data_IF_596309490301
#
_entry.id   IF_596309490301
#
_cell.length_a   1.000
_cell.length_b   1.000
_cell.length_c   1.000
_cell.angle_alpha   90.00
_cell.angle_beta   90.00
_cell.angle_gamma   90.00
#
_symmetry.space_group_name_H-M   'P 1'
#
loop_
_entity.id
_entity.type
_entity.pdbx_description
1 polymer ?
#
# COMPACT_ATOMS: atom_id res chain seq x y z
N UNK A 1 1.05 -12.20 0.40
CA UNK A 1 -0.07 -11.41 1.16
C UNK A 1 -0.90 -10.97 -0.34
N UNK A 2 -0.34 -10.70 -1.92
CA UNK A 2 -0.88 -10.23 -2.68
C UNK A 2 -0.76 -11.08 -3.90
N UNK A 3 -1.15 -12.53 -3.50
CA UNK A 3 -1.73 -13.91 -4.05
C UNK A 3 -2.79 -14.23 -3.86
N UNK A 4 -3.42 -13.92 -3.11
CA UNK A 4 -5.23 -13.71 -2.41
C UNK A 4 -5.60 -13.94 -3.61
N UNK A 5 -6.67 -14.42 -3.50
CA UNK A 5 -8.13 -14.55 -4.59
C UNK A 5 -9.58 -14.77 -3.59
N UNK A 6 -10.50 -14.68 -4.31
CA UNK A 6 -11.69 -15.11 -3.96
C UNK A 6 -11.66 -16.82 -3.08
N UNK A 7 -12.38 -16.76 -1.33
CA UNK A 7 -13.13 -15.74 -1.21
C UNK A 7 -11.82 -15.04 -0.02
N UNK A 8 -11.57 -13.73 -0.25
CA UNK A 8 -11.33 -12.60 0.61
C UNK A 8 -11.60 -12.89 2.24
N UNK A 9 -10.15 -13.03 2.97
CA UNK A 9 -10.56 -12.75 4.45
C UNK A 9 -9.87 -11.93 4.85
N UNK A 10 -10.44 -11.38 6.06
CA UNK A 10 -9.66 -9.94 6.66
C UNK A 10 -8.44 -10.89 7.54
N UNK A 11 -7.51 -10.21 7.00
CA UNK A 11 -5.89 -10.57 7.63
C UNK A 11 -6.04 -9.77 9.24
N UNK A 12 -5.90 -11.47 10.03
CA UNK A 12 -5.46 -10.45 11.40
C UNK A 12 -4.57 -9.87 12.01
N UNK A 13 -4.56 -8.62 12.74
CA UNK A 13 -4.04 -7.53 13.34
C UNK A 13 -2.62 -8.36 13.60
N UNK A 14 -1.36 -7.75 13.03
CA UNK A 14 -0.09 -8.10 13.58
C UNK A 14 0.74 -8.26 14.94
N UNK A 15 -0.60 -7.75 15.69
CA UNK A 15 -0.44 -7.37 17.16
C UNK A 15 -1.96 -7.01 17.59
N UNK A 16 -1.42 -7.28 19.34
CA UNK A 16 -2.61 -6.94 20.27
C UNK A 16 -3.29 -5.82 19.79
N UNK A 17 -4.34 -5.34 20.07
CA UNK A 17 -5.51 -4.02 20.13
C UNK A 17 -4.69 -3.14 20.71
N UNK A 18 -4.28 -2.95 21.50
CA UNK A 18 -3.41 -2.69 22.72
C UNK A 18 -2.14 -2.03 22.39
N UNK A 19 -1.37 -2.34 21.27
CA UNK A 19 -0.01 -2.53 21.28
C UNK A 19 0.37 -1.26 20.69
N UNK A 20 -0.79 -0.34 19.87
CA UNK A 20 0.00 0.60 18.99
C UNK A 20 -0.40 1.86 20.35
N UNK A 21 -0.55 1.46 21.46
CA UNK A 21 -0.54 2.69 22.48
C UNK A 21 0.74 3.44 22.62
N UNK A 22 0.78 4.68 23.40
CA UNK A 22 -0.76 5.41 23.19
C UNK A 22 -1.50 6.15 22.05
N UNK A 23 -0.63 6.16 20.75
CA UNK A 23 -0.93 6.46 19.53
C UNK A 23 -2.42 6.34 18.71
N UNK A 24 -2.71 4.96 19.17
CA UNK A 24 -3.81 4.34 18.29
C UNK A 24 -4.57 3.71 19.71
N UNK A 25 -5.52 4.03 20.44
CA UNK A 25 -6.42 3.20 21.23
C UNK A 25 -7.12 1.62 20.22
N UNK A 26 -7.37 1.01 21.65
CA UNK A 26 -7.82 -0.14 21.36
C UNK A 26 -9.08 0.11 20.72
N UNK A 27 -9.77 1.26 21.14
CA UNK A 27 -11.47 0.87 20.33
C UNK A 27 -11.57 1.46 19.19
N UNK A 28 -10.71 2.57 18.64
CA UNK A 28 -9.93 2.93 17.28
C UNK A 28 -9.75 1.62 16.54
N UNK A 29 -8.62 0.88 17.05
CA UNK A 29 -8.52 -0.38 16.36
C UNK A 29 -9.76 -1.14 15.75
N UNK A 30 -10.05 -1.67 17.16
CA UNK A 30 -11.70 -2.60 17.16
C UNK A 30 -13.02 -2.04 15.93
N UNK A 31 -12.85 -0.48 15.67
CA UNK A 31 -14.09 -0.11 14.99
C UNK A 31 -12.94 0.06 13.54
N UNK A 32 -11.45 0.23 13.56
CA UNK A 32 -11.31 0.46 12.33
C UNK A 32 -11.06 -1.00 11.55
N UNK A 33 -10.54 -2.10 12.17
CA UNK A 33 -10.36 -3.59 12.02
C UNK A 33 -11.24 -4.05 11.40
N UNK A 34 -11.97 -4.32 12.69
CA UNK A 34 -13.09 -5.61 12.87
C UNK A 34 -14.70 -4.66 12.07
N UNK A 35 -14.74 -3.35 12.01
CA UNK A 35 -15.97 -2.89 11.29
C UNK A 35 -15.69 -2.40 9.87
N UNK A 36 -14.63 -1.73 9.30
CA UNK A 36 -14.20 -0.90 8.68
C UNK A 36 -13.47 -1.45 7.29
N UNK A 37 -12.39 -2.01 7.60
CA UNK A 37 -11.68 -3.42 7.53
C UNK A 37 -12.68 -4.79 6.33
N UNK A 38 -13.36 -5.41 7.24
CA UNK A 38 -14.34 -6.29 7.67
C UNK A 38 -15.22 -6.07 6.42
N UNK A 39 -15.91 -5.02 6.54
CA UNK A 39 -16.83 -4.67 5.60
C UNK A 39 -16.51 -3.89 4.17
N UNK A 40 -15.41 -4.12 4.15
CA UNK A 40 -14.78 -3.96 2.88
C UNK A 40 -14.42 -5.61 1.88
N UNK A 41 -13.62 -6.60 3.22
CA UNK A 41 -13.79 -7.85 2.47
C UNK A 41 -15.25 -8.93 2.41
N UNK A 42 -16.04 -7.82 2.92
CA UNK A 42 -17.50 -8.91 2.68
C UNK A 42 -18.16 -8.60 1.69
N UNK A 43 -18.15 -7.30 1.02
CA UNK A 43 -18.43 -6.59 0.37
C UNK A 43 -17.88 -6.97 -0.95
N UNK A 44 -16.67 -6.89 -1.23
CA UNK A 44 -15.89 -7.65 -2.26
C UNK A 44 -16.22 -8.81 -2.56
N UNK A 45 -16.37 -9.51 -1.18
CA UNK A 45 -16.80 -11.46 -1.28
C UNK A 45 -18.05 -10.82 -2.09
N UNK A 46 -18.86 -10.46 -1.70
CA UNK A 46 -20.31 -10.12 -2.28
C UNK A 46 -20.45 -10.11 -3.65
N UNK A 47 -19.99 -9.07 -4.05
CA UNK A 47 -19.84 -8.75 -5.30
C UNK A 47 -19.25 -9.79 -6.23
N UNK A 48 -18.06 -10.51 -5.78
CA UNK A 48 -17.43 -11.69 -6.56
C UNK A 48 -18.12 -12.87 -6.91
N UNK A 49 -18.87 -12.77 -5.77
CA UNK A 49 -19.96 -13.92 -6.09
C UNK A 49 -20.71 -14.24 -7.15
N UNK A 50 -21.17 -13.01 -7.63
CA UNK A 50 -21.89 -12.57 -8.98
C UNK A 50 -21.04 -13.07 -10.05
N UNK A 51 -19.73 -12.84 -10.23
CA UNK A 51 -18.78 -12.55 -11.28
C UNK A 51 -17.88 -14.40 -11.00
N UNK A 52 -17.87 -15.61 -11.15
CA UNK A 52 -16.85 -16.62 -11.33
C UNK A 52 -16.15 -16.48 -11.89
N UNK A 53 -15.58 -15.83 -13.46
CA UNK A 53 -15.12 -15.71 -14.07
C UNK A 53 -13.87 -14.39 -13.69
N UNK A 54 -13.74 -13.73 -12.44
CA UNK A 54 -12.61 -13.18 -11.69
C UNK A 54 -12.33 -13.78 -10.42
N UNK A 55 -13.38 -14.34 -10.35
CA UNK A 55 -12.46 -15.38 -8.49
C UNK A 55 -11.50 -15.98 -8.30
N UNK A 56 -10.40 -16.18 -9.62
CA UNK A 56 -9.43 -16.45 -9.67
C UNK A 56 -8.61 -15.37 -10.05
N UNK A 57 -8.36 -14.18 -10.04
CA UNK A 57 -7.79 -13.26 -9.52
C UNK A 57 -7.37 -12.74 -8.80
N UNK A 58 -6.14 -12.50 -8.50
CA UNK A 58 -5.61 -11.61 -7.27
C UNK A 58 -6.06 -10.46 -6.82
N UNK A 59 -5.82 -10.04 -5.65
CA UNK A 59 -6.34 -8.47 -5.71
C UNK A 59 -5.81 -7.53 -6.22
N UNK A 60 -3.95 -7.88 -6.42
CA UNK A 60 -3.68 -6.46 -7.03
C UNK A 60 -4.24 -6.73 -8.62
N UNK A 61 -4.03 -8.02 -9.13
CA UNK A 61 -5.06 -7.90 -10.83
C UNK A 61 -6.47 -7.56 -10.71
N UNK A 62 -7.32 -7.59 -9.52
CA UNK A 62 -8.75 -6.50 -9.90
C UNK A 62 -8.65 -5.47 -9.58
N UNK A 63 -7.34 -4.95 -9.46
CA UNK A 63 -7.01 -3.32 -9.23
C UNK A 63 -6.31 -2.45 -10.30
N UNK A 64 -5.61 -3.55 -10.88
CA UNK A 64 -4.83 -2.68 -11.77
C UNK A 64 -4.83 -3.46 -13.70
N UNK A 65 -5.52 -4.94 -13.74
CA UNK A 65 -6.06 -5.72 -14.89
C UNK A 65 -7.22 -4.47 -15.92
N UNK A 66 -6.75 -4.34 -16.93
CA UNK A 66 -7.10 -3.99 -18.35
C UNK A 66 -7.77 -4.87 -18.65
N UNK A 67 -7.86 -6.20 -17.96
CA UNK A 67 -8.90 -7.58 -18.61
C UNK A 67 -9.71 -7.31 -19.36
N UNK A 68 -10.13 -7.71 -20.44
CA UNK A 68 -11.54 -7.96 -21.34
C UNK A 68 -12.69 -8.36 -19.80
N UNK A 69 -12.16 -9.08 -19.27
CA UNK A 69 -13.43 -9.70 -18.39
C UNK A 69 -13.60 -8.35 -17.00
N UNK A 70 -13.02 -7.59 -16.85
CA UNK A 70 -13.21 -6.30 -15.99
C UNK A 70 -13.60 -4.97 -17.08
N UNK A 71 -13.44 -5.43 -18.41
CA UNK A 71 -13.98 -3.85 -18.96
C UNK A 71 -15.29 -4.62 -19.45
N UNK A 72 -15.59 -5.62 -19.56
CA UNK A 72 -17.00 -6.19 -19.82
C UNK A 72 -18.22 -5.90 -18.69
N UNK A 73 -17.91 -5.70 -17.92
CA UNK A 73 -18.80 -5.50 -16.34
C UNK A 73 -19.51 -4.14 -16.96
N UNK A 74 -20.72 -4.35 -16.08
CA UNK A 74 -21.26 -2.98 -15.88
C UNK A 74 -20.37 -1.77 -15.59
N UNK A 75 -20.26 -0.48 -15.50
CA UNK A 75 -19.80 0.80 -14.39
C UNK A 75 -19.67 0.47 -12.93
N UNK A 76 -20.86 0.58 -12.59
CA UNK A 76 -21.30 0.06 -11.04
C UNK A 76 -20.67 -1.46 -10.64
N UNK A 77 -20.69 -1.93 -11.37
CA UNK A 77 -19.83 -3.24 -10.80
C UNK A 77 -18.14 -2.95 -10.87
N UNK A 78 -17.68 -2.11 -11.75
CA UNK A 78 -16.19 -1.68 -12.05
C UNK A 78 -16.21 -1.19 -10.65
N UNK A 79 -16.60 -0.16 -10.49
CA UNK A 79 -16.21 0.85 -9.71
C UNK A 79 -16.68 0.46 -8.15
N UNK A 80 -17.49 -0.66 -7.51
CA UNK A 80 -17.69 -1.20 -6.76
C UNK A 80 -16.70 -2.48 -6.16
N UNK A 81 -16.47 -3.03 -7.41
CA UNK A 81 -14.79 -3.88 -7.03
C UNK A 81 -14.05 -2.63 -7.01
N UNK A 82 -13.91 -1.92 -7.77
CA UNK A 82 -12.50 -1.20 -7.17
C UNK A 82 -12.68 -0.21 -5.91
N UNK A 83 -13.59 0.05 -5.31
CA UNK A 83 -13.81 0.93 -4.02
C UNK A 83 -13.04 -0.13 -3.13
N UNK A 84 -13.79 -1.62 -3.40
CA UNK A 84 -13.65 -2.32 -2.11
C UNK A 84 -12.68 -3.00 -2.12
N UNK A 85 -12.40 -3.29 -3.44
CA UNK A 85 -10.79 -3.71 -3.60
C UNK A 85 -10.01 -3.07 -3.01
N UNK A 86 -9.84 -1.45 -3.36
CA UNK A 86 -8.88 -0.75 -2.84
C UNK A 86 -9.11 -0.72 -1.23
N UNK A 87 -10.47 -0.37 -0.96
CA UNK A 87 -10.57 -0.97 0.85
C UNK A 87 -10.12 -1.98 1.38
N UNK A 88 -9.98 -3.20 0.66
CA UNK A 88 -9.15 -3.75 0.91
C UNK A 88 -7.41 -3.99 1.30
N UNK A 89 -7.19 -3.43 0.23
CA UNK A 89 -6.00 -3.26 -0.19
C UNK A 89 -5.31 -2.29 0.95
N UNK A 90 -5.74 -1.15 0.75
CA UNK A 90 -5.52 -0.13 1.76
C UNK A 90 -5.04 -0.25 3.11
N UNK A 91 -6.43 -0.83 3.80
CA UNK A 91 -6.15 -1.27 5.21
C UNK A 91 -5.55 -2.70 5.64
N UNK A 92 -5.62 -3.58 4.55
CA UNK A 92 -4.31 -4.66 5.00
C UNK A 92 -2.87 -4.27 5.16
N UNK A 93 -2.43 -3.52 3.94
CA UNK A 93 -1.20 -2.16 4.07
C UNK A 93 -0.95 -1.89 4.65
N UNK A 94 -1.91 -1.08 5.65
CA UNK A 94 -2.01 0.02 6.83
C UNK A 94 -1.61 -0.56 8.06
N UNK A 95 -2.24 -1.79 8.52
CA UNK A 95 -2.14 -2.84 9.21
C UNK A 95 -0.98 -3.06 9.58
N UNK A 96 -0.24 -3.85 8.34
CA UNK A 96 1.16 -4.26 8.24
C UNK A 96 2.15 -3.50 8.15
N UNK A 97 1.87 -2.08 7.74
CA UNK A 97 2.98 -1.38 7.76
C UNK A 97 3.35 -0.81 9.44
N UNK A 98 2.43 -1.24 10.52
CA UNK A 98 2.26 -0.40 12.12
C UNK A 98 3.25 -1.01 12.65
N UNK A 99 3.44 -1.06 13.94
CA UNK A 99 3.62 -1.64 15.23
C UNK A 99 3.94 -0.97 16.35
N UNK A 100 4.02 -1.24 17.74
CA UNK A 100 3.93 -1.07 18.63
C UNK A 100 5.56 0.06 18.74
N UNK A 101 5.24 1.33 19.22
CA UNK A 101 6.16 2.74 19.27
C UNK A 101 7.30 2.25 19.65
N UNK A 102 8.32 1.64 19.12
CA UNK A 102 9.36 1.51 20.11
C UNK A 102 10.89 2.19 19.10
N UNK A 103 10.47 3.30 18.88
CA UNK A 103 12.24 4.08 19.07
C UNK A 103 12.80 3.37 17.32
N UNK A 104 12.27 3.28 16.00
CA UNK A 104 12.93 2.41 14.98
C UNK A 104 12.97 3.54 14.20
N UNK A 105 14.03 3.58 13.79
CA UNK A 105 14.50 4.44 12.18
C UNK A 105 14.90 3.46 11.47
N UNK A 106 14.47 4.25 10.10
CA UNK A 106 14.81 3.12 8.76
C UNK A 106 16.23 3.27 8.72
N UNK A 107 16.52 1.89 8.35
CA UNK A 107 18.41 1.14 7.86
C UNK A 107 18.23 0.31 6.67
N UNK A 108 19.83 0.42 6.05
CA UNK A 108 20.00 -0.34 4.90
C UNK A 108 19.21 0.93 3.79
N UNK A 109 18.82 -0.42 2.70
CA UNK A 109 18.65 0.42 1.35
C UNK A 109 17.21 1.49 1.08
N UNK A 110 16.79 1.29 1.84
CA UNK A 110 15.60 2.08 1.78
C UNK A 110 15.95 3.56 2.77
N UNK A 111 16.57 3.48 3.82
CA UNK A 111 17.36 5.01 4.52
C UNK A 111 18.16 5.42 3.76
N UNK A 112 18.73 4.73 2.44
CA UNK A 112 19.83 5.37 1.51
C UNK A 112 19.38 6.04 0.55
N UNK A 113 17.66 5.04 0.51
CA UNK A 113 16.84 6.13 -0.68
C UNK A 113 16.18 7.22 -0.24
N UNK A 114 15.99 7.25 0.71
CA UNK A 114 14.63 8.23 1.88
C UNK A 114 16.20 9.71 1.48
N UNK A 115 17.23 9.65 2.18
CA UNK A 115 18.27 10.54 1.96
C UNK A 115 18.46 10.77 0.32
N UNK A 116 18.29 9.75 -0.46
CA UNK A 116 18.47 10.32 -2.04
C UNK A 116 17.75 11.58 -2.23
N UNK A 117 16.45 10.62 -2.16
CA UNK A 117 14.88 11.32 -3.01
C UNK A 117 14.69 12.51 -2.45
N UNK A 118 14.82 12.46 -0.79
CA UNK A 118 14.26 13.68 0.36
C UNK A 118 14.91 14.51 0.82
N UNK A 119 16.22 14.30 0.50
CA UNK A 119 17.32 15.09 1.28
C UNK A 119 17.73 14.47 3.01
N UNK A 120 16.73 13.98 3.34
CA UNK A 120 17.16 13.54 4.86
C UNK A 120 15.57 12.80 5.22
N UNK A 121 15.69 11.78 6.08
CA UNK A 121 14.71 10.97 6.92
C UNK A 121 13.51 12.20 7.73
N UNK A 122 14.37 12.95 8.20
CA UNK A 122 13.30 14.19 8.64
C UNK A 122 12.58 14.58 8.02
N UNK A 123 13.11 14.90 6.51
CA UNK A 123 12.52 15.91 5.44
C UNK A 123 11.48 15.58 4.85
N UNK A 124 12.25 13.93 4.75
CA UNK A 124 10.71 12.96 3.99
C UNK A 124 9.70 12.72 4.66
N UNK A 125 9.41 12.93 6.71
CA UNK A 125 8.68 12.56 7.85
C UNK A 125 7.90 13.81 7.93
N UNK A 126 8.58 15.37 7.24
CA UNK A 126 8.00 16.45 7.34
C UNK A 126 6.82 16.76 6.22
N UNK A 127 7.39 16.16 4.70
CA UNK A 127 6.83 16.36 3.61
C UNK A 127 5.63 15.56 3.43
N UNK A 128 5.96 14.27 3.95
CA UNK A 128 4.79 12.78 4.73
C UNK A 128 3.99 13.27 5.60
N UNK A 129 4.17 14.08 6.17
CA UNK A 129 3.20 14.49 6.86
C UNK A 129 2.41 16.01 6.30
N UNK A 130 3.07 16.80 5.74
CA UNK A 130 2.40 17.78 5.01
C UNK A 130 1.20 17.27 3.98
N UNK A 131 1.83 15.96 3.29
CA UNK A 131 1.06 15.42 2.29
C UNK A 131 -0.17 14.97 3.10
N UNK A 132 -0.60 13.94 4.06
CA UNK A 132 -1.01 13.53 4.80
C UNK A 132 -2.44 14.12 5.19
N UNK A 133 -1.69 15.76 6.12
CA UNK A 133 -2.67 16.41 6.36
C UNK A 133 -3.54 17.36 5.39
N UNK A 134 -2.27 17.45 4.36
CA UNK A 134 -3.10 18.12 2.95
C UNK A 134 -3.92 17.49 2.30
N UNK A 135 -4.44 16.08 2.04
CA UNK A 135 -5.80 15.51 1.89
C UNK A 135 -7.00 16.16 1.99
N UNK A 136 -7.69 16.42 1.54
CA UNK A 136 -9.12 16.75 1.71
C UNK A 136 -9.98 16.13 1.80
N UNK A 137 -10.80 15.99 2.79
CA UNK A 137 -11.87 14.58 2.89
C UNK A 137 -11.31 13.35 3.16
N UNK A 138 -11.44 12.45 2.83
CA UNK A 138 -11.12 10.77 2.93
C UNK A 138 -10.08 10.33 1.97
N UNK A 139 -8.92 9.67 2.50
CA UNK A 139 -7.92 9.55 2.07
C UNK A 139 -6.56 8.99 2.25
N UNK A 140 -5.64 8.62 1.25
CA UNK A 140 -4.51 8.42 2.29
C UNK A 140 -3.09 8.76 1.56
N UNK A 141 -2.25 8.64 2.35
CA UNK A 141 -0.44 9.15 1.67
C UNK A 141 -0.12 8.14 1.68
N UNK A 142 0.95 8.27 0.99
CA UNK A 142 1.48 7.10 0.29
C UNK A 142 2.80 7.27 0.32
N UNK A 143 3.75 6.17 1.12
CA UNK A 143 5.24 6.54 0.43
C UNK A 143 5.61 5.17 -0.89
N UNK A 144 5.53 5.38 -1.91
CA UNK A 144 5.91 4.54 -2.94
C UNK A 144 7.44 5.11 -3.75
N UNK A 145 7.59 3.22 -4.34
CA UNK A 145 8.74 3.28 -5.13
C UNK A 145 8.59 3.43 -6.43
N UNK A 146 8.87 3.95 -7.76
CA UNK A 146 8.88 3.54 -9.14
C UNK A 146 9.51 2.22 -9.30
N UNK A 147 9.48 2.25 -10.79
CA UNK A 147 10.17 1.08 -11.94
C UNK A 147 11.49 0.92 -11.60
N UNK A 148 12.25 2.47 -11.15
CA UNK A 148 13.63 2.58 -11.03
C UNK A 148 13.81 2.58 -9.50
N UNK A 149 13.12 2.33 -8.39
CA UNK A 149 13.62 2.31 -7.32
C UNK A 149 13.82 4.23 -6.67
N UNK A 150 13.19 4.87 -7.00
CA UNK A 150 13.22 6.32 -6.20
C UNK A 150 11.26 6.09 -5.82
N UNK A 151 11.98 6.54 -4.90
CA UNK A 151 10.49 6.92 -3.69
C UNK A 151 10.26 8.36 -4.00
N UNK A 152 9.09 7.93 -3.74
CA UNK A 152 7.73 9.48 -4.21
C UNK A 152 7.13 9.37 -2.66
N UNK A 153 6.19 10.85 -2.56
CA UNK A 153 4.73 10.70 -1.87
C UNK A 153 3.85 10.93 -2.75
N UNK A 154 3.05 9.87 -2.67
CA UNK A 154 1.41 10.13 -3.16
C UNK A 154 0.17 10.33 -2.43
N UNK A 155 -0.93 11.21 -2.98
CA UNK A 155 -2.17 10.54 -2.09
C UNK A 155 -2.98 10.05 -2.83
N UNK A 156 -4.12 9.50 -2.79
CA UNK A 156 -5.03 9.46 -2.77
C UNK A 156 -6.12 9.85 -2.49
N UNK A 157 -7.47 9.69 -3.49
CA UNK A 157 -9.13 9.93 -2.58
C UNK A 157 -9.65 8.72 -2.22
N UNK A 158 -10.74 8.85 -1.46
CA UNK A 158 -11.65 8.01 -1.02
C UNK A 158 -10.65 6.43 -0.72
N UNK A 159 -10.83 5.08 -1.37
CA UNK A 159 -10.02 4.26 -1.40
C UNK A 159 -9.53 3.60 -3.05
N UNK A 160 -9.15 5.15 -3.11
CA UNK A 160 -7.99 4.64 -4.79
C UNK A 160 -6.69 4.10 -4.16
N UNK A 161 -6.51 3.77 -4.92
CA UNK A 161 -4.85 3.15 -4.83
C UNK A 161 -4.28 3.78 -5.64
N UNK A 162 -2.89 4.04 -5.63
CA UNK A 162 -1.66 4.03 -6.96
C UNK A 162 -1.64 3.30 -7.49
N UNK A 163 -1.20 3.88 -9.10
CA UNK A 163 -1.23 2.73 -10.34
C UNK A 163 0.08 1.66 -9.73
N UNK A 164 -0.14 0.38 -9.36
CA UNK A 164 0.06 -0.56 -8.72
C UNK A 164 1.39 -1.43 -10.14
N UNK A 165 0.98 -0.83 -10.93
CA UNK A 165 1.77 -1.03 -12.31
C UNK A 165 3.25 -0.38 -12.37
N UNK A 166 2.76 0.69 -11.95
CA UNK A 166 4.02 1.52 -11.93
C UNK A 166 4.64 2.27 -10.50
N UNK A 167 3.94 1.68 -9.63
CA UNK A 167 4.32 2.06 -8.42
C UNK A 167 4.42 0.77 -7.34
N UNK A 168 5.10 0.66 -6.62
CA UNK A 168 5.35 -0.24 -5.47
C UNK A 168 5.03 0.69 -4.13
N UNK A 169 3.79 0.43 -3.37
CA UNK A 169 3.29 0.58 -1.94
C UNK A 169 4.68 0.14 -1.00
N UNK A 170 5.30 1.20 -0.67
CA UNK A 170 6.26 1.14 0.75
C UNK A 170 5.73 1.23 2.07
N UNK A 171 4.93 2.10 2.29
CA UNK A 171 4.49 2.55 3.25
C UNK A 171 2.78 3.49 3.26
N UNK A 172 2.18 3.53 4.02
CA UNK A 172 1.11 4.32 3.99
C UNK A 172 0.32 5.05 5.17
N UNK A 173 -0.76 6.34 5.11
CA UNK A 173 -1.33 6.56 6.11
C UNK A 173 -2.80 6.35 6.37
N UNK A 174 -3.82 6.20 6.63
CA UNK A 174 -5.23 6.84 6.51
C UNK A 174 -5.31 7.90 6.96
N UNK A 175 -6.24 8.74 6.23
CA UNK A 175 -6.71 10.09 7.02
C UNK A 175 -8.36 10.33 7.07
N UNK A 176 -8.65 9.12 6.62
CA UNK A 176 -9.69 9.04 6.70
C UNK A 176 -10.47 9.27 7.81
N UNK A 177 -11.78 9.79 8.70
CA UNK A 177 -12.13 10.17 10.12
C UNK A 177 -11.99 9.11 10.58
N UNK A 178 -12.62 8.11 10.12
CA UNK A 178 -12.39 7.09 11.25
C UNK A 178 -11.35 6.08 11.72
N UNK A 179 -10.03 6.86 11.06
CA UNK A 179 -8.64 6.18 11.27
C UNK A 179 -8.30 7.14 12.53
N UNK A 180 -8.58 8.28 12.98
CA UNK A 180 -8.17 8.88 14.51
C UNK A 180 -9.26 9.70 14.93
N UNK A 181 -10.70 9.54 14.36
CA UNK A 181 -11.70 10.53 15.21
C UNK A 181 -12.13 10.24 16.62
N UNK A 182 -11.98 8.91 17.13
CA UNK A 182 -12.40 8.93 18.35
C UNK A 182 -11.53 9.19 19.40
N UNK A 183 -9.92 9.24 19.26
CA UNK A 183 -8.99 9.71 19.99
C UNK A 183 -8.57 11.07 19.80
N UNK A 184 -8.75 11.88 18.70
CA UNK A 184 -7.96 13.10 18.36
C UNK A 184 -8.83 13.85 17.55
N UNK A 185 -10.10 13.04 17.25
CA UNK A 185 -11.04 14.33 16.82
C UNK A 185 -10.75 14.88 15.74
N UNK A 186 -10.90 16.42 15.65
CA UNK A 186 -10.03 17.07 14.30
C UNK A 186 -9.30 17.08 14.02
N UNK A 187 -8.23 16.92 15.78
CA UNK A 187 -6.44 16.97 14.94
C UNK A 187 -5.40 16.38 14.48
N UNK A 188 -6.22 16.02 13.28
CA UNK A 188 -5.46 15.33 11.93
C UNK A 188 -4.10 15.36 12.46
N UNK A 189 -3.33 16.49 12.31
CA UNK A 189 -2.18 16.54 12.48
C UNK A 189 -0.87 15.68 13.81
N UNK A 190 -2.09 15.75 14.80
CA UNK A 190 -1.41 15.47 16.04
C UNK A 190 -1.25 13.89 15.92
N UNK A 191 -2.79 13.37 15.56
CA UNK A 191 -2.77 11.44 14.82
C UNK A 191 -1.71 11.28 13.98
N UNK A 192 -1.57 12.37 12.80
CA UNK A 192 0.07 11.89 11.71
C UNK A 192 1.45 12.04 12.72
N UNK A 193 1.80 13.00 13.20
CA UNK A 193 2.72 13.00 14.16
C UNK A 193 2.93 11.47 15.15
N UNK A 194 2.21 11.37 15.52
CA UNK A 194 1.76 9.89 16.01
C UNK A 194 2.41 8.86 15.61
N UNK A 195 1.32 8.78 14.13
CA UNK A 195 1.67 7.37 13.44
C UNK A 195 2.95 7.19 12.99
N UNK A 196 4.03 8.28 12.48
CA UNK A 196 5.80 8.38 12.59
C UNK A 196 6.48 7.49 13.78
N UNK A 197 5.60 7.50 14.87
CA UNK A 197 6.37 6.42 15.92
C UNK A 197 5.73 4.95 15.74
N UNK A 198 4.63 4.87 14.89
CA UNK A 198 4.42 3.30 14.81
C UNK A 198 5.26 2.44 13.56
N UNK A 199 5.54 3.19 12.63
CA UNK A 199 6.25 2.52 11.10
C UNK A 199 7.40 1.44 11.89
N UNK A 200 6.39 0.47 10.98
CA UNK A 200 7.32 -1.05 10.98
C UNK A 200 8.22 -0.94 10.02
N UNK A 201 9.58 -0.16 9.93
CA UNK A 201 10.22 -0.06 9.12
C UNK A 201 11.23 -1.54 8.32
N UNK A 202 11.48 -1.96 9.51
CA UNK A 202 12.03 -3.91 8.60
C UNK A 202 10.61 -3.85 7.47
N UNK A 203 9.44 -4.27 7.97
CA UNK A 203 8.75 -4.39 6.75
C UNK A 203 9.15 -3.14 5.27
N UNK A 204 8.68 -2.21 5.93
CA UNK A 204 9.47 -1.40 4.73
C UNK A 204 10.50 -1.30 4.01
N UNK A 205 11.95 -1.62 4.81
CA UNK A 205 12.37 -2.05 4.14
C UNK A 205 12.49 -3.17 2.92
N UNK A 206 11.89 -4.10 3.55
CA UNK A 206 12.06 -5.75 2.57
C UNK A 206 11.16 -5.27 1.62
N UNK A 207 10.37 -4.37 1.65
CA UNK A 207 9.21 -3.97 0.22
C UNK A 207 9.93 -3.49 -0.45
N UNK A 208 10.87 -2.18 -0.23
CA UNK A 208 11.97 -1.62 -0.89
C UNK A 208 12.79 -2.39 -1.67
N UNK A 209 13.76 -3.58 -0.66
CA UNK A 209 14.33 -4.41 -1.14
C UNK A 209 13.56 -5.51 -2.46
N UNK A 210 12.48 -5.84 -2.19
CA UNK A 210 12.00 -6.80 -3.57
C UNK A 210 11.99 -5.50 -4.88
N UNK A 211 11.50 -4.30 -4.76
CA UNK A 211 11.76 -3.17 -5.57
C UNK A 211 13.47 -3.61 -6.56
N UNK A 212 14.34 -3.29 -5.48
CA UNK A 212 15.55 -3.45 -6.14
C UNK A 212 16.01 -4.92 -6.58
N UNK A 213 15.60 -5.86 -5.96
CA UNK A 213 15.76 -7.51 -6.87
C UNK A 213 15.33 -7.27 -7.55
N UNK A 214 13.75 -7.32 -8.26
CA UNK A 214 13.06 -6.88 -9.40
C UNK A 214 13.99 -6.12 -10.63
N UNK A 215 14.34 -4.88 -10.15
CA UNK A 215 15.59 -4.06 -10.66
C UNK A 215 16.80 -4.95 -11.65
N UNK A 216 17.46 -5.36 -10.30
CA UNK A 216 18.80 -6.41 -10.71
C UNK A 216 18.57 -7.79 -11.92
N UNK A 217 17.00 -8.64 -11.62
CA UNK A 217 16.79 -9.33 -12.59
C UNK A 217 16.42 -8.92 -13.91
N UNK A 218 15.77 -8.05 -13.70
CA UNK A 218 15.57 -7.08 -15.16
C UNK A 218 16.95 -6.76 -15.86
N UNK A 219 18.09 -5.94 -14.99
CA UNK A 219 19.13 -6.19 -15.65
C UNK A 219 19.92 -7.02 -16.53
N UNK A 220 19.88 -8.24 -15.66
CA UNK A 220 20.79 -9.28 -16.50
C UNK A 220 19.92 -10.22 -17.50
N UNK A 221 18.71 -9.98 -17.56
CA UNK A 221 17.75 -10.55 -18.70
C UNK A 221 18.10 -9.45 -20.09
N UNK A 222 18.18 -8.34 -19.74
CA UNK A 222 18.64 -7.63 -20.53
C UNK A 222 19.51 -7.36 -21.21
N UNK A 223 20.93 -7.88 -20.35
CA UNK A 223 22.32 -7.96 -21.18
C UNK A 223 22.76 -9.37 -22.09
N UNK A 224 21.66 -10.75 -20.98
CA UNK A 224 21.70 -11.98 -21.78
C UNK A 224 20.75 -11.87 -23.53
N UNK A 225 20.06 -10.91 -23.30
CA UNK A 225 19.55 -10.74 -24.61
C UNK A 225 19.88 -10.19 -25.80
N UNK A 226 21.00 -8.79 -25.52
CA UNK A 226 21.69 -8.14 -25.98
C UNK A 226 22.94 -8.73 -26.70
N UNK A 227 23.49 -9.62 -25.56
CA UNK A 227 24.45 -10.81 -26.08
C UNK A 227 24.03 -11.84 -26.87
N UNK A 228 22.94 -12.09 -27.15
CA UNK A 228 22.69 -13.01 -27.65
C UNK A 228 22.18 -12.49 -29.38
N UNK A 229 22.06 -11.12 -29.37
CA UNK A 229 21.93 -10.66 -30.36
C UNK A 229 23.38 -10.29 -31.31
N UNK A 230 24.31 -10.06 -30.47
CA UNK A 230 25.20 -10.11 -30.96
C UNK A 230 26.09 -10.95 -31.59
N UNK A 231 26.14 -12.17 -30.67
CA UNK A 231 26.79 -13.39 -31.23
C UNK A 231 25.84 -14.11 -32.32
N UNK A 232 24.44 -13.88 -32.66
CA UNK A 232 23.93 -14.26 -33.99
C UNK A 232 24.35 -13.37 -35.15
N UNK A 233 25.21 -12.53 -35.35
CA UNK A 233 25.79 -11.61 -36.62
C UNK A 233 26.64 -12.40 -37.14
N UNK A 234 27.48 -12.79 -36.28
CA UNK A 234 29.22 -13.30 -37.49
C UNK A 234 28.80 -14.18 -37.49
N UNK A 235 27.89 -15.04 -37.92
CA UNK A 235 27.59 -16.72 -39.01
C UNK A 235 26.88 -16.38 -39.82
N UNK A 236 26.96 -15.30 -40.90
CA UNK A 236 26.36 -15.67 -42.18
C UNK A 236 27.83 -14.99 -43.14
#
# INVERSE_FOLDING_TARGET
MLEEHYPFVAQPLPYEYDALLPVLDEETLHFHHDKHYQTYVDKLNAILADYPQLQQMTLTELLTSEDNKLASLQEEARESIHNNGGGVYNHQLYFDSMRSPVGQEPCGALEEALIRDFGSVRQWKEQMSQSAIGVFGSGWAWLVSDQDGTLMILTTANQDVPDLRLYTPILLIDVWEHAYYLQYRNRRPDYVQGWHKLLHWKKAERRYEQVLCRLERGNENGEQTDHKKRTGRDRL
#
